data_IF_087135006546
#
_entry.id   IF_087135006546
#
_cell.length_a   1.000
_cell.length_b   1.000
_cell.length_c   1.000
_cell.angle_alpha   90.00
_cell.angle_beta   90.00
_cell.angle_gamma   90.00
#
_symmetry.space_group_name_H-M   'P 1'
#
loop_
_entity.id
_entity.type
_entity.pdbx_description
1 polymer ?
#
# COMPACT_ATOMS: atom_id res chain seq x y z
N UNK A 1 -15.49 -49.88 12.61
CA UNK A 1 -13.85 -49.27 13.03
C UNK A 1 -13.23 -48.92 11.59
N UNK A 2 -13.43 -47.25 11.21
CA UNK A 2 -13.38 -46.26 10.14
C UNK A 2 -12.12 -45.38 10.28
N UNK A 3 -10.96 -46.06 9.19
CA UNK A 3 -9.70 -45.71 9.64
C UNK A 3 -9.65 -44.12 8.57
N UNK A 4 -9.09 -43.18 9.75
CA UNK A 4 -9.06 -41.46 9.06
C UNK A 4 -7.95 -42.08 8.22
N UNK A 5 -7.73 -41.64 7.04
CA UNK A 5 -6.16 -41.34 6.17
C UNK A 5 -5.28 -40.18 6.64
N UNK A 6 -4.14 -41.01 6.98
CA UNK A 6 -3.46 -39.92 7.72
C UNK A 6 -2.92 -38.76 6.76
N UNK A 7 -3.28 -38.96 5.56
CA UNK A 7 -3.06 -38.09 4.98
C UNK A 7 -3.59 -36.40 4.70
N UNK A 8 -4.66 -36.39 5.27
CA UNK A 8 -5.75 -35.51 5.02
C UNK A 8 -5.33 -34.71 7.04
N UNK A 9 -5.00 -35.68 7.50
CA UNK A 9 -4.28 -34.55 8.65
C UNK A 9 -3.01 -34.20 8.17
N UNK A 10 -1.76 -34.34 7.65
CA UNK A 10 -0.81 -33.67 7.34
C UNK A 10 -1.52 -32.51 6.31
N UNK A 11 -1.94 -32.39 5.35
CA UNK A 11 -2.01 -31.46 4.54
C UNK A 11 -2.50 -30.33 5.64
N UNK A 12 -4.16 -30.25 6.11
CA UNK A 12 -4.19 -29.56 7.47
C UNK A 12 -3.08 -28.84 8.37
N UNK A 13 -2.04 -29.94 8.95
CA UNK A 13 -0.96 -29.34 9.41
C UNK A 13 -0.33 -28.19 8.59
N UNK A 14 -0.35 -28.54 7.37
CA UNK A 14 1.15 -27.70 6.59
C UNK A 14 0.41 -26.46 6.15
N UNK A 15 -0.65 -26.39 6.09
CA UNK A 15 -1.57 -25.36 5.85
C UNK A 15 -1.95 -23.88 7.10
N UNK A 16 -1.89 -24.91 8.28
CA UNK A 16 -1.65 -23.86 9.36
C UNK A 16 -0.42 -23.60 9.72
N UNK A 17 0.53 -24.36 9.44
CA UNK A 17 2.16 -23.64 9.86
C UNK A 17 2.54 -22.62 9.16
N UNK A 18 2.25 -22.62 7.42
CA UNK A 18 2.46 -21.57 6.28
C UNK A 18 1.34 -20.02 6.72
N UNK A 19 0.14 -20.34 6.90
CA UNK A 19 -0.37 -19.00 7.78
C UNK A 19 0.42 -18.58 8.75
N UNK A 20 0.67 -19.36 10.03
CA UNK A 20 1.33 -19.22 11.11
C UNK A 20 2.69 -18.45 10.76
N UNK A 21 3.74 -19.18 10.43
CA UNK A 21 5.03 -18.76 9.35
C UNK A 21 4.69 -17.18 8.84
N UNK A 22 3.56 -16.82 8.19
CA UNK A 22 3.25 -15.84 6.82
C UNK A 22 2.71 -15.35 8.32
N UNK A 23 2.26 -15.31 9.17
CA UNK A 23 1.48 -14.09 10.58
C UNK A 23 3.06 -13.96 11.07
N UNK A 24 3.80 -14.98 11.77
CA UNK A 24 4.91 -14.45 11.94
C UNK A 24 6.14 -13.89 12.04
N UNK A 25 6.33 -13.80 10.19
CA UNK A 25 7.07 -13.46 9.79
C UNK A 25 6.45 -11.78 9.72
N UNK A 26 4.86 -11.89 9.22
CA UNK A 26 4.43 -10.33 9.05
C UNK A 26 4.90 -9.44 10.39
N UNK A 27 4.56 -10.32 12.02
CA UNK A 27 5.20 -9.69 12.81
C UNK A 27 6.68 -9.35 12.78
N UNK A 28 7.70 -9.72 12.62
CA UNK A 28 8.77 -9.60 12.34
C UNK A 28 9.59 -8.96 11.71
N UNK A 29 8.62 -7.97 10.80
CA UNK A 29 9.35 -6.74 10.08
C UNK A 29 10.28 -5.80 10.94
N UNK A 30 11.36 -6.24 10.78
CA UNK A 30 12.23 -5.13 11.55
C UNK A 30 12.22 -3.59 10.85
N UNK A 31 11.76 -3.40 9.89
CA UNK A 31 11.88 -2.11 9.04
C UNK A 31 9.97 -2.06 9.54
N UNK A 32 9.84 -0.39 8.50
CA UNK A 32 8.61 0.13 8.09
C UNK A 32 8.39 -0.60 6.79
N UNK A 33 7.01 -0.69 6.55
CA UNK A 33 6.42 -1.26 5.20
C UNK A 33 6.99 -0.80 3.78
N UNK A 34 7.49 -1.59 3.02
CA UNK A 34 7.59 -0.99 1.88
C UNK A 34 6.53 -0.47 1.27
N UNK A 35 5.28 0.08 1.99
CA UNK A 35 4.81 0.94 1.15
C UNK A 35 4.89 2.50 1.82
N UNK A 36 6.03 2.00 2.86
CA UNK A 36 6.02 3.28 3.32
C UNK A 36 7.65 4.10 2.72
N UNK A 37 8.53 2.82 2.18
CA UNK A 37 9.83 3.11 1.62
C UNK A 37 10.42 2.89 0.27
N UNK A 38 9.60 1.67 -0.30
CA UNK A 38 9.85 1.71 -1.45
C UNK A 38 8.98 1.65 -2.89
N UNK A 39 8.17 1.60 -2.48
CA UNK A 39 6.81 1.30 -3.05
C UNK A 39 6.23 2.31 -3.24
N UNK A 40 5.64 2.78 -4.59
CA UNK A 40 5.09 4.13 -4.88
C UNK A 40 3.77 3.54 -5.71
N UNK A 41 2.46 3.56 -5.59
CA UNK A 41 1.54 3.27 -5.96
C UNK A 41 0.63 4.71 -6.67
N UNK A 42 0.10 4.23 -8.03
CA UNK A 42 -0.55 5.78 -8.52
C UNK A 42 -1.59 5.37 -9.23
N UNK A 43 -2.75 5.83 -8.81
CA UNK A 43 -4.38 5.97 -8.62
C UNK A 43 -5.06 7.13 -8.17
N UNK A 44 -5.89 7.26 -8.45
CA UNK A 44 -7.11 7.88 -8.30
C UNK A 44 -8.02 7.78 -6.82
N UNK A 45 -7.71 8.55 -6.09
CA UNK A 45 -8.52 8.56 -4.57
C UNK A 45 -8.74 9.84 -4.33
N UNK A 46 -9.50 10.01 -3.03
CA UNK A 46 -10.01 11.18 -1.87
C UNK A 46 -8.93 12.59 -1.76
N UNK A 47 -7.28 12.05 -1.93
CA UNK A 47 -6.15 13.03 -1.44
C UNK A 47 -6.13 13.97 -2.38
N UNK A 48 -4.92 14.55 -2.65
CA UNK A 48 -4.88 15.90 -3.09
C UNK A 48 -3.83 15.57 -4.67
N UNK A 49 -3.67 14.16 -4.40
CA UNK A 49 -2.59 13.44 -5.80
C UNK A 49 -3.14 12.09 -5.46
N UNK A 50 -2.60 11.33 -6.99
CA UNK A 50 -2.74 10.13 -7.54
C UNK A 50 -1.48 9.23 -6.96
N UNK A 51 -0.79 10.30 -6.20
CA UNK A 51 0.95 9.93 -5.77
C UNK A 51 0.74 9.19 -4.41
N UNK A 52 1.28 7.29 -4.19
CA UNK A 52 0.67 7.52 -2.63
C UNK A 52 1.86 6.17 -2.25
N UNK A 53 2.54 6.55 -1.41
CA UNK A 53 3.28 5.60 -0.41
C UNK A 53 2.29 4.84 0.35
N UNK A 54 2.37 4.26 1.59
CA UNK A 54 0.82 4.03 2.57
C UNK A 54 -0.17 5.11 2.40
N UNK A 55 0.51 6.32 2.96
CA UNK A 55 -0.40 7.85 2.40
C UNK A 55 0.36 8.54 1.35
N UNK A 56 -1.25 9.29 1.34
CA UNK A 56 -0.25 10.01 0.11
C UNK A 56 0.65 11.23 -0.13
N UNK A 57 0.99 11.72 -1.38
CA UNK A 57 2.78 12.48 -0.95
C UNK A 57 1.77 13.46 -1.92
N UNK A 58 1.19 14.70 -1.35
CA UNK A 58 1.36 15.89 -1.99
C UNK A 58 1.47 16.35 -3.36
N UNK A 59 0.94 16.72 -4.24
CA UNK A 59 1.91 17.30 -5.68
C UNK A 59 3.32 18.09 -5.15
N UNK A 60 2.32 18.86 -4.44
CA UNK A 60 3.66 20.07 -3.59
C UNK A 60 4.89 19.42 -3.06
N UNK A 61 4.60 18.30 -2.78
CA UNK A 61 6.51 17.81 -2.33
C UNK A 61 6.77 16.31 -2.57
N UNK A 62 6.05 16.54 -3.76
CA UNK A 62 7.01 15.42 -4.89
C UNK A 62 8.23 15.76 -6.29
N UNK A 63 7.96 17.08 -6.00
CA UNK A 63 8.96 17.89 -6.98
C UNK A 63 9.00 17.07 -8.27
N UNK A 64 7.62 16.21 -8.60
CA UNK A 64 7.38 15.72 -10.09
C UNK A 64 7.56 16.88 -11.15
N UNK A 65 8.06 16.68 -12.86
CA UNK A 65 8.30 18.09 -13.57
C UNK A 65 6.44 18.87 -13.54
N UNK A 66 6.19 19.40 -13.56
CA UNK A 66 4.60 20.35 -13.52
C UNK A 66 4.20 20.23 -14.72
N UNK A 67 4.74 19.86 -16.25
CA UNK A 67 3.88 18.98 -17.07
C UNK A 67 3.40 17.58 -16.52
N UNK A 68 3.99 16.39 -16.12
CA UNK A 68 3.81 15.48 -15.77
C UNK A 68 2.17 15.59 -14.32
N UNK A 69 2.48 16.44 -13.64
CA UNK A 69 1.61 16.62 -12.26
C UNK A 69 0.61 17.29 -13.30
N UNK A 70 0.22 18.28 -14.08
CA UNK A 70 -0.85 18.57 -15.02
C UNK A 70 -1.38 17.19 -15.69
N UNK A 71 -0.64 16.44 -16.35
CA UNK A 71 -1.27 15.45 -16.99
C UNK A 71 -1.80 14.57 -15.43
N UNK A 72 -0.88 14.25 -14.49
CA UNK A 72 -1.70 13.27 -13.45
C UNK A 72 -3.01 13.83 -12.59
N UNK A 73 -3.10 15.17 -13.06
CA UNK A 73 -3.98 15.99 -12.56
C UNK A 73 -5.51 15.73 -13.44
N UNK A 74 -4.85 15.89 -14.50
CA UNK A 74 -6.11 16.02 -15.93
C UNK A 74 -6.56 14.24 -15.83
N UNK A 75 -6.03 13.01 -15.69
CA UNK A 75 -6.10 12.15 -15.94
C UNK A 75 -7.44 11.67 -14.58
N UNK A 76 -6.66 12.10 -13.66
CA UNK A 76 -7.38 11.85 -12.02
C UNK A 76 -8.92 12.62 -12.23
N UNK A 77 -8.96 13.75 -12.89
CA UNK A 77 -10.24 14.25 -13.27
C UNK A 77 -11.15 13.32 -14.36
N UNK A 78 -10.65 13.03 -15.37
CA UNK A 78 -11.31 11.81 -16.19
C UNK A 78 -11.69 10.68 -15.46
N UNK A 79 -11.03 10.37 -14.18
CA UNK A 79 -11.73 9.15 -13.48
C UNK A 79 -13.23 9.51 -13.15
N UNK A 80 -13.48 10.13 -12.49
CA UNK A 80 -14.58 11.25 -11.56
C UNK A 80 -15.42 11.15 -12.95
N UNK A 81 -15.36 12.09 -14.04
CA UNK A 81 -16.18 12.12 -15.06
C UNK A 81 -16.67 11.11 -16.14
N UNK A 82 -15.61 10.06 -16.14
CA UNK A 82 -15.77 8.86 -16.81
C UNK A 82 -16.76 7.14 -16.05
N UNK A 83 -17.25 8.12 -14.76
CA UNK A 83 -17.87 6.80 -13.74
C UNK A 83 -19.51 7.55 -13.45
N UNK A 84 -20.37 6.96 -13.51
CA UNK A 84 -21.56 6.95 -13.57
C UNK A 84 -21.86 7.24 -11.52
N UNK A 85 -23.23 7.58 -11.77
CA UNK A 85 -23.52 7.83 -10.23
C UNK A 85 -23.57 6.82 -9.16
N UNK A 86 -23.64 5.81 -9.54
CA UNK A 86 -23.47 4.61 -8.90
C UNK A 86 -21.65 3.97 -9.08
N UNK A 87 -20.97 4.83 -8.98
CA UNK A 87 -19.37 4.62 -9.73
C UNK A 87 -19.58 3.09 -10.90
N UNK A 88 -19.92 2.94 -11.93
CA UNK A 88 -19.98 2.35 -13.05
C UNK A 88 -19.04 3.07 -14.48
N UNK A 89 -18.07 2.42 -14.79
CA UNK A 89 -18.08 3.19 -16.44
C UNK A 89 -18.88 3.07 -17.16
N UNK A 90 -18.85 4.06 -17.34
CA UNK A 90 -20.00 4.86 -18.48
C UNK A 90 -19.68 3.86 -19.81
N UNK A 91 -18.46 4.20 -20.50
CA UNK A 91 -18.49 2.88 -21.36
C UNK A 91 -16.91 1.61 -20.96
N UNK A 92 -16.66 0.59 -21.95
CA UNK A 92 -15.43 -0.17 -21.56
C UNK A 92 -14.33 0.88 -22.55
N UNK A 93 -14.63 1.57 -23.65
CA UNK A 93 -13.75 2.25 -24.68
C UNK A 93 -13.10 3.39 -22.89
N UNK A 94 -13.37 3.86 -22.57
CA UNK A 94 -13.54 5.39 -21.55
C UNK A 94 -12.73 4.46 -20.53
N UNK A 95 -13.02 3.38 -19.90
CA UNK A 95 -12.24 2.12 -18.89
C UNK A 95 -10.48 2.10 -19.75
N UNK A 96 -10.70 1.76 -20.89
CA UNK A 96 -9.41 1.22 -21.57
C UNK A 96 -8.70 2.13 -21.93
N UNK A 97 -9.13 3.32 -22.70
CA UNK A 97 -8.15 4.81 -22.54
C UNK A 97 -7.47 5.40 -21.34
N UNK A 98 -8.61 5.08 -20.27
CA UNK A 98 -7.84 5.35 -18.91
C UNK A 98 -7.09 5.20 -18.26
N UNK A 99 -7.34 3.45 -18.44
CA UNK A 99 -6.39 2.36 -17.88
C UNK A 99 -4.79 2.60 -18.54
N UNK A 100 -4.60 2.97 -19.96
CA UNK A 100 -3.96 3.25 -20.72
C UNK A 100 -2.71 4.31 -20.70
N UNK A 101 -3.90 5.68 -20.31
CA UNK A 101 -3.19 6.44 -19.70
C UNK A 101 -2.12 6.28 -18.96
N UNK A 102 -2.99 5.89 -17.52
CA UNK A 102 -2.46 5.59 -16.42
C UNK A 102 -1.05 5.07 -16.09
N UNK A 103 -1.45 3.37 -16.98
CA UNK A 103 0.15 2.98 -17.15
C UNK A 103 1.41 3.69 -17.78
N UNK A 104 0.78 4.52 -18.51
CA UNK A 104 1.94 5.53 -18.93
C UNK A 104 2.13 6.51 -17.96
N UNK A 105 1.59 7.20 -17.50
CA UNK A 105 1.63 8.42 -16.39
C UNK A 105 2.19 7.50 -15.29
N UNK A 106 2.32 6.55 -14.96
CA UNK A 106 3.02 5.40 -13.71
C UNK A 106 4.44 5.19 -14.05
N UNK A 107 4.82 5.37 -15.45
CA UNK A 107 6.31 4.83 -16.21
C UNK A 107 6.49 5.99 -16.05
N UNK A 108 6.15 7.12 -16.73
CA UNK A 108 7.07 8.61 -16.42
C UNK A 108 6.95 8.80 -15.00
N UNK A 109 5.86 8.22 -14.23
CA UNK A 109 6.70 8.91 -12.42
C UNK A 109 7.86 8.09 -12.38
N UNK A 110 8.02 6.42 -12.43
CA UNK A 110 9.13 5.84 -12.43
C UNK A 110 10.39 6.46 -13.16
N UNK A 111 10.55 6.91 -13.97
CA UNK A 111 11.29 7.56 -14.71
C UNK A 111 12.09 8.78 -14.31
N UNK A 112 10.92 9.19 -13.90
CA UNK A 112 11.41 10.47 -12.50
C UNK A 112 12.14 10.93 -11.79
N UNK A 113 11.23 9.92 -11.02
CA UNK A 113 12.10 9.02 -9.51
C UNK A 113 13.23 8.06 -9.03
N UNK A 114 13.59 7.93 -10.24
CA UNK A 114 14.20 6.55 -10.59
C UNK A 114 13.97 4.83 -10.03
N UNK A 115 15.45 4.66 -10.05
CA UNK A 115 15.21 2.83 -10.27
C UNK A 115 15.61 2.23 -8.20
N UNK A 116 15.51 3.65 -7.25
CA UNK A 116 15.30 2.69 -5.78
C UNK A 116 13.76 2.82 -5.41
N UNK A 117 12.94 3.02 -6.45
CA UNK A 117 10.94 2.50 -5.90
C UNK A 117 10.71 1.56 -7.26
N UNK A 118 10.00 1.23 -6.51
CA UNK A 118 8.98 0.07 -7.44
C UNK A 118 7.74 0.94 -7.71
N UNK A 119 7.07 1.50 -9.01
CA UNK A 119 6.15 1.96 -8.96
C UNK A 119 4.93 1.22 -9.46
N UNK A 120 4.15 0.88 -8.39
CA UNK A 120 3.00 -0.02 -8.55
C UNK A 120 1.69 0.91 -9.42
N UNK A 121 1.34 0.05 -10.47
CA UNK A 121 -0.15 0.48 -11.46
C UNK A 121 -1.34 -0.76 -11.14
N UNK A 122 -2.21 -0.58 -10.71
CA UNK A 122 -3.81 -1.60 -11.17
C UNK A 122 -4.43 -1.00 -11.96
N UNK A 123 -4.47 -1.64 -13.51
CA UNK A 123 -5.82 -1.25 -14.33
C UNK A 123 -7.58 -1.22 -13.23
N UNK A 124 -7.82 -0.80 -13.70
CA UNK A 124 -9.65 -1.12 -13.31
C UNK A 124 -10.11 -1.79 -14.02
N UNK A 125 -9.65 -2.91 -14.94
CA UNK A 125 -10.59 -4.26 -15.40
C UNK A 125 -10.13 -5.34 -14.34
N UNK A 126 -11.67 -5.80 -14.32
CA UNK A 126 -11.87 -7.07 -13.38
C UNK A 126 -10.40 -7.76 -13.52
N UNK A 127 -9.64 -8.47 -12.41
CA UNK A 127 -8.79 -9.40 -12.33
C UNK A 127 -7.58 -8.86 -12.60
N UNK A 128 -7.33 -7.28 -12.96
CA UNK A 128 -6.23 -6.90 -13.52
C UNK A 128 -5.01 -7.29 -12.51
N UNK A 129 -3.98 -8.15 -13.09
CA UNK A 129 -2.51 -7.68 -12.47
C UNK A 129 -2.01 -5.96 -12.04
N UNK A 130 -1.14 -6.34 -11.01
CA UNK A 130 -0.63 -5.24 -10.46
C UNK A 130 0.49 -4.83 -11.48
N UNK A 131 0.61 -3.82 -12.29
CA UNK A 131 1.77 -3.59 -13.23
C UNK A 131 2.95 -3.14 -12.31
N UNK A 132 4.08 -3.65 -11.87
CA UNK A 132 5.07 -2.85 -11.14
C UNK A 132 6.39 -2.80 -12.34
N UNK A 133 6.31 -1.28 -11.91
CA UNK A 133 7.31 -0.23 -12.94
C UNK A 133 8.41 -0.07 -12.43
N UNK A 134 9.68 -0.38 -12.70
CA UNK A 134 11.05 0.44 -12.44
C UNK A 134 12.00 0.90 -13.30
N UNK A 135 12.61 1.97 -12.97
CA UNK A 135 13.39 2.48 -14.37
C UNK A 135 14.63 1.79 -14.02
N UNK A 136 15.31 1.72 -15.47
CA UNK A 136 16.73 0.94 -15.25
C UNK A 136 17.55 1.91 -15.63
N UNK A 137 16.97 3.17 -15.47
CA UNK A 137 18.41 4.26 -15.49
C UNK A 137 18.27 5.48 -14.49
N UNK A 138 19.44 6.10 -13.92
CA UNK A 138 19.12 6.80 -12.67
C UNK A 138 17.85 8.03 -13.27
N UNK A 139 17.47 8.41 -11.64
CA UNK A 139 16.13 9.55 -11.99
C UNK A 139 16.19 10.81 -13.10
N UNK A 140 15.59 10.90 -14.02
CA UNK A 140 15.75 11.84 -15.08
C UNK A 140 15.39 13.26 -14.34
N UNK A 141 14.22 13.55 -13.40
CA UNK A 141 14.34 14.35 -12.51
C UNK A 141 14.89 14.06 -10.82
N UNK A 142 16.19 14.76 -11.07
CA UNK A 142 16.86 14.75 -9.82
C UNK A 142 15.83 15.08 -8.63
N UNK A 143 15.24 16.29 -8.51
CA UNK A 143 14.48 17.00 -7.92
C UNK A 143 13.84 16.02 -7.01
N UNK A 144 12.51 15.46 -7.78
CA UNK A 144 11.71 14.13 -7.65
C UNK A 144 12.40 12.70 -6.62
N UNK A 145 13.35 12.69 -7.33
CA UNK A 145 14.08 11.64 -6.81
C UNK A 145 15.12 11.76 -5.32
N UNK A 146 15.20 12.83 -5.52
CA UNK A 146 15.55 13.72 -4.00
C UNK A 146 14.07 13.85 -2.82
N UNK A 147 13.15 14.24 -3.11
CA UNK A 147 11.91 14.13 -2.75
C UNK A 147 11.64 12.74 -2.30
N UNK A 148 11.39 12.01 -2.83
CA UNK A 148 11.12 10.82 -2.56
C UNK A 148 12.03 9.63 -1.63
N UNK A 149 12.76 9.52 -2.17
CA UNK A 149 14.22 9.33 -1.13
C UNK A 149 14.02 10.17 0.34
N UNK A 150 13.85 11.09 0.22
CA UNK A 150 13.47 12.15 1.94
C UNK A 150 12.16 11.74 2.69
N UNK A 151 11.39 11.50 1.86
CA UNK A 151 9.95 10.95 2.55
C UNK A 151 10.39 9.21 2.66
N UNK A 152 10.58 8.65 1.75
CA UNK A 152 11.10 7.41 2.53
C UNK A 152 12.08 7.27 4.12
N UNK A 153 13.13 7.97 4.19
CA UNK A 153 14.16 8.63 5.22
C UNK A 153 13.13 8.55 6.10
N UNK A 154 11.96 9.77 6.18
CA UNK A 154 11.92 9.98 7.22
C UNK A 154 10.68 9.13 7.23
N UNK A 155 10.43 8.30 7.00
CA UNK A 155 9.23 6.94 7.22
C UNK A 155 10.47 5.82 8.23
N UNK A 156 11.38 5.59 7.46
CA UNK A 156 12.33 4.72 8.56
C UNK A 156 12.92 5.30 10.24
N UNK A 157 13.15 6.25 9.65
CA UNK A 157 13.17 7.48 11.41
C UNK A 157 11.90 7.49 11.74
N UNK A 158 11.14 7.52 11.97
CA UNK A 158 9.58 7.81 12.11
C UNK A 158 9.52 6.46 13.01
N UNK A 159 9.36 4.97 12.31
CA UNK A 159 9.46 3.73 13.01
C UNK A 159 10.74 3.36 14.00
N UNK A 160 11.35 3.70 13.17
CA UNK A 160 12.66 3.71 14.48
C UNK A 160 12.60 4.33 15.88
N UNK A 161 12.25 5.77 15.56
CA UNK A 161 12.31 6.00 16.73
C UNK A 161 10.64 5.79 17.85
N UNK A 162 9.50 5.54 16.67
CA UNK A 162 8.39 4.05 17.71
C UNK A 162 9.10 3.01 18.24
N UNK A 163 9.82 2.33 17.75
CA UNK A 163 10.73 0.92 17.86
C UNK A 163 11.40 1.36 19.65
N UNK A 164 12.04 2.34 19.59
CA UNK A 164 12.85 2.84 20.51
C UNK A 164 11.55 3.17 21.89
N UNK A 165 10.98 4.23 21.29
CA UNK A 165 9.49 4.58 22.22
C UNK A 165 9.02 3.33 22.43
N UNK A 166 8.62 2.74 22.12
CA UNK A 166 8.18 0.92 22.53
C UNK A 166 9.24 0.26 23.38
N UNK A 167 10.34 0.24 23.41
CA UNK A 167 11.24 -0.32 23.84
C UNK A 167 11.54 -0.37 25.29
N UNK A 168 11.39 1.51 26.06
CA UNK A 168 11.75 2.11 26.72
C UNK A 168 10.13 2.24 27.41
N UNK A 169 9.52 1.84 27.13
CA UNK A 169 8.31 1.99 28.07
C UNK A 169 8.00 0.44 28.74
N UNK A 170 8.24 0.09 29.73
CA UNK A 170 8.31 -1.32 30.45
C UNK A 170 6.66 -1.97 30.31
N UNK A 171 6.81 -2.87 29.60
CA UNK A 171 5.40 -3.82 29.66
C UNK A 171 4.01 -3.03 30.87
N UNK A 172 3.42 -2.50 31.18
CA UNK A 172 3.16 -2.21 32.62
C UNK A 172 1.40 -2.94 32.08
N UNK A 173 1.50 -4.36 32.60
CA UNK A 173 0.14 -4.85 32.88
C UNK A 173 -0.40 -5.63 31.80
N UNK A 174 -0.57 -6.60 31.67
CA UNK A 174 -1.26 -7.82 30.59
C UNK A 174 -1.82 -6.74 29.66
N UNK A 175 -1.78 -6.80 28.45
CA UNK A 175 -2.75 -6.12 27.40
C UNK A 175 -3.94 -6.61 27.18
N UNK A 176 -4.70 -7.07 27.87
CA UNK A 176 -5.88 -7.51 27.89
C UNK A 176 -6.26 -6.68 26.40
N UNK A 177 -6.80 -7.53 25.65
CA UNK A 177 -7.89 -7.00 24.84
C UNK A 177 -9.15 -6.88 25.28
N UNK A 178 -9.89 -5.73 25.01
CA UNK A 178 -11.16 -5.82 25.38
C UNK A 178 -12.55 -5.50 24.33
N UNK A 179 -13.56 -5.77 24.33
CA UNK A 179 -14.56 -5.53 23.57
C UNK A 179 -15.34 -5.07 24.37
N UNK A 180 -15.58 -3.46 23.84
CA UNK A 180 -16.39 -2.23 24.31
C UNK A 180 -17.73 -2.59 23.48
N UNK A 181 -19.11 -2.80 24.47
CA UNK A 181 -20.21 -2.66 23.88
C UNK A 181 -20.36 -1.47 23.75
N UNK A 182 -22.16 -0.95 22.71
CA UNK A 182 -22.41 0.44 22.74
C UNK A 182 -22.64 1.25 24.64
N UNK A 183 -23.18 0.32 25.02
CA UNK A 183 -23.74 0.73 26.70
C UNK A 183 -22.09 1.22 27.42
N UNK A 184 -20.78 0.64 26.86
CA UNK A 184 -19.69 0.41 27.69
C UNK A 184 -19.33 0.15 28.40
N UNK A 185 -20.26 -1.31 28.50
CA UNK A 185 -19.26 -2.34 29.23
C UNK A 185 -18.48 -2.75 28.37
N UNK A 186 -17.05 -3.14 29.46
CA UNK A 186 -15.78 -4.02 28.78
C UNK A 186 -15.90 -5.52 28.41
N UNK A 187 -15.82 -6.31 27.44
CA UNK A 187 -15.70 -7.92 27.95
C UNK A 187 -14.10 -8.19 27.70
N UNK A 188 -13.45 -8.90 28.64
CA UNK A 188 -12.18 -9.56 28.23
C UNK A 188 -12.53 -10.54 27.68
N UNK A 189 -11.58 -10.74 26.53
CA UNK A 189 -11.64 -12.12 25.26
C UNK A 189 -10.89 -13.04 26.11
N UNK A 190 -9.93 -12.95 27.12
CA UNK A 190 -9.60 -14.29 27.51
C UNK A 190 -10.58 -15.32 28.26
N UNK A 191 -11.65 -15.35 28.00
CA UNK A 191 -12.28 -16.91 28.19
C UNK A 191 -12.04 -17.40 30.09
N UNK A 192 -11.57 -16.59 30.77
CA UNK A 192 -11.56 -16.48 31.92
C UNK A 192 -12.97 -16.58 32.82
N UNK A 193 -13.85 -17.73 32.97
CA UNK A 193 -15.00 -17.71 33.90
C UNK A 193 -14.60 -17.24 35.41
#
# INVERSE_FOLDING_TARGET
MLAVDAGVVQCLHRGLDERLNAILNSMTQNGPSEYETDIVRVFPDYAQSVIWFSDPMPYSETELSSELVDRLTSWEAQYYDALTDNFEWRSVNKLHAFNAQGLELAREVSNEIGPEFSVEYRSFENNAAIAQLHSDEPASNFSAGAAFRARAAHAREEWAATQARNAATPPTGTVGWYARSPSGTFFPLDGTK
#
